data_IF_426682220999
#
_entry.id   IF_426682220999
#
_cell.length_a   1.000
_cell.length_b   1.000
_cell.length_c   1.000
_cell.angle_alpha   90.00
_cell.angle_beta   90.00
_cell.angle_gamma   90.00
#
_symmetry.space_group_name_H-M   'P 1'
#
loop_
_entity.id
_entity.type
_entity.pdbx_description
1 polymer ?
#
# COMPACT_ATOMS: atom_id res chain seq x y z
N UNK A 1 -12.46 8.29 -18.34
CA UNK A 1 -11.39 7.02 -16.98
C UNK A 1 -10.10 7.85 -17.49
N UNK A 2 -9.37 8.55 -16.54
CA UNK A 2 -7.94 9.36 -16.94
C UNK A 2 -7.44 8.25 -17.41
N UNK A 3 -6.93 9.00 -18.54
CA UNK A 3 -5.74 8.33 -19.53
C UNK A 3 -4.32 8.39 -18.21
N UNK A 4 -4.26 7.14 -17.62
CA UNK A 4 -2.81 7.40 -16.68
C UNK A 4 -1.59 8.05 -17.93
N UNK A 5 -0.96 7.16 -18.94
CA UNK A 5 -0.23 7.51 -19.48
C UNK A 5 -0.28 8.73 -20.06
N UNK A 6 -1.29 9.15 -20.86
CA UNK A 6 -0.87 11.06 -21.21
C UNK A 6 -1.15 11.82 -19.62
N UNK A 7 -1.72 11.46 -18.67
CA UNK A 7 -1.33 12.67 -17.18
C UNK A 7 0.28 11.96 -17.07
N UNK A 8 0.71 10.73 -16.69
CA UNK A 8 2.15 10.44 -16.79
C UNK A 8 3.14 11.74 -17.79
N UNK A 9 2.41 11.26 -18.75
CA UNK A 9 3.99 12.71 -19.84
C UNK A 9 3.47 14.06 -19.74
N UNK A 10 2.39 14.42 -19.07
CA UNK A 10 2.14 15.81 -19.25
C UNK A 10 3.31 16.11 -17.48
N UNK A 11 2.97 14.84 -16.68
CA UNK A 11 3.53 15.48 -15.27
C UNK A 11 5.48 15.18 -15.62
N UNK A 12 5.85 14.25 -16.64
CA UNK A 12 7.28 14.18 -16.92
C UNK A 12 8.00 15.82 -17.88
N UNK A 13 6.85 16.09 -18.54
CA UNK A 13 6.91 17.86 -19.02
C UNK A 13 6.90 18.84 -18.37
N UNK A 14 6.58 18.33 -16.82
CA UNK A 14 6.34 19.60 -16.13
C UNK A 14 5.02 20.65 -16.46
N UNK A 15 4.12 20.17 -16.93
CA UNK A 15 2.81 20.88 -17.36
C UNK A 15 2.35 21.31 -16.08
N UNK A 16 2.33 22.17 -15.08
CA UNK A 16 1.56 22.73 -14.07
C UNK A 16 -0.15 22.53 -13.68
N UNK A 17 -0.86 21.92 -14.86
CA UNK A 17 -1.84 21.78 -14.70
C UNK A 17 -2.05 19.99 -14.51
N UNK A 18 -0.69 19.65 -15.14
CA UNK A 18 -0.91 18.17 -14.78
C UNK A 18 -0.86 17.49 -13.04
N UNK A 19 -0.36 18.09 -12.26
CA UNK A 19 -0.16 17.95 -11.21
C UNK A 19 -1.92 18.05 -10.34
N UNK A 20 -2.29 19.87 -10.76
CA UNK A 20 -3.71 19.95 -10.10
C UNK A 20 -4.70 19.01 -10.42
N UNK A 21 -4.46 18.33 -11.49
CA UNK A 21 -5.83 17.36 -12.32
C UNK A 21 -5.11 15.68 -11.65
N UNK A 22 -4.31 15.88 -11.10
CA UNK A 22 -3.84 14.21 -10.71
C UNK A 22 -4.40 14.69 -8.89
N UNK A 23 -4.29 15.81 -8.73
CA UNK A 23 -4.74 15.87 -7.01
C UNK A 23 -6.47 15.69 -7.22
N UNK A 24 -7.05 16.44 -7.93
CA UNK A 24 -8.21 16.43 -7.89
C UNK A 24 -8.32 14.58 -8.26
N UNK A 25 -8.13 14.13 -9.08
CA UNK A 25 -8.63 12.91 -9.61
C UNK A 25 -8.49 11.92 -8.47
N UNK A 26 -7.29 12.13 -7.56
CA UNK A 26 -6.67 10.92 -6.69
C UNK A 26 -6.88 11.06 -5.33
N UNK A 27 -6.96 12.37 -4.92
CA UNK A 27 -7.34 12.50 -3.49
C UNK A 27 -8.04 11.53 -2.84
N UNK A 28 -9.59 11.57 -3.42
CA UNK A 28 -10.64 11.05 -3.02
C UNK A 28 -10.23 9.45 -2.83
N UNK A 29 -9.40 8.75 -3.92
CA UNK A 29 -8.89 7.68 -4.06
C UNK A 29 -8.26 7.15 -2.09
N UNK A 30 -6.95 8.03 -2.46
CA UNK A 30 -6.05 8.48 -1.49
C UNK A 30 -6.48 8.36 0.09
N UNK A 31 -7.65 9.42 0.34
CA UNK A 31 -7.94 9.48 1.27
C UNK A 31 -9.21 7.85 2.06
N UNK A 32 -9.25 7.57 0.93
CA UNK A 32 -10.15 6.20 1.24
C UNK A 32 -9.24 4.82 1.56
N UNK A 33 -8.04 5.40 0.70
CA UNK A 33 -7.08 3.98 1.21
C UNK A 33 -6.58 4.22 2.58
N UNK A 34 -6.33 5.52 2.79
CA UNK A 34 -5.58 5.93 4.44
C UNK A 34 -6.57 5.39 5.36
N UNK A 35 -8.09 6.27 5.01
CA UNK A 35 -9.01 5.84 6.42
C UNK A 35 -8.87 4.33 6.46
N UNK A 36 -9.16 3.75 5.27
CA UNK A 36 -9.13 2.26 5.54
C UNK A 36 -7.93 1.49 6.30
N UNK A 37 -7.49 2.54 6.10
CA UNK A 37 -5.78 1.42 6.55
C UNK A 37 -5.62 1.78 8.28
N UNK A 38 -5.60 3.37 8.71
CA UNK A 38 -4.99 3.97 9.66
C UNK A 38 -6.34 4.03 10.32
N UNK A 39 -7.15 3.79 10.23
CA UNK A 39 -8.54 4.15 10.84
C UNK A 39 -8.59 5.98 11.87
N UNK A 40 -8.46 5.60 13.20
CA UNK A 40 -8.60 6.97 13.99
C UNK A 40 -7.15 6.84 14.63
N UNK A 41 -6.06 5.90 14.35
CA UNK A 41 -4.76 6.03 14.89
C UNK A 41 -4.36 7.12 14.29
N UNK A 42 -4.73 8.17 13.55
CA UNK A 42 -3.69 9.16 12.47
C UNK A 42 -4.98 10.14 12.73
N UNK A 43 -4.79 11.51 13.55
CA UNK A 43 -5.01 12.89 13.17
C UNK A 43 -5.46 13.07 11.51
N UNK A 44 -6.59 13.84 11.19
CA UNK A 44 -6.89 14.07 9.82
C UNK A 44 -5.83 15.08 9.29
N UNK A 45 -5.26 15.64 10.24
CA UNK A 45 -4.23 17.00 9.55
C UNK A 45 -2.75 15.79 9.42
N UNK A 46 -2.18 14.51 9.80
CA UNK A 46 -1.36 13.57 9.65
C UNK A 46 -2.32 13.03 7.99
N UNK A 47 -3.21 12.84 7.88
CA UNK A 47 -3.50 12.23 6.39
C UNK A 47 -3.60 13.05 5.05
N UNK A 48 -3.91 14.72 5.57
CA UNK A 48 -3.85 15.37 4.75
C UNK A 48 -2.33 15.97 4.35
N UNK A 49 -1.46 15.94 5.22
CA UNK A 49 0.24 15.85 5.35
C UNK A 49 0.53 14.61 4.37
N UNK A 50 0.22 13.70 4.58
CA UNK A 50 0.99 12.03 3.82
C UNK A 50 0.04 12.09 2.39
N UNK A 51 -1.27 12.86 2.03
CA UNK A 51 -1.79 12.86 0.83
C UNK A 51 -0.66 14.03 -0.28
N UNK A 52 -0.38 15.19 0.36
CA UNK A 52 0.61 15.97 -0.11
C UNK A 52 1.67 16.08 -0.37
N UNK A 53 2.59 14.86 0.34
CA UNK A 53 3.78 14.25 0.78
C UNK A 53 3.97 13.48 -0.82
N UNK A 54 2.45 12.67 -0.99
CA UNK A 54 2.35 11.98 -2.01
C UNK A 54 2.57 12.30 -2.96
N UNK A 55 1.72 13.29 -3.67
CA UNK A 55 1.92 14.24 -4.93
C UNK A 55 3.10 14.94 -4.91
N UNK A 56 3.65 15.62 -4.18
CA UNK A 56 5.15 15.79 -3.58
C UNK A 56 6.31 14.70 -4.68
N UNK A 57 6.20 13.63 -4.01
CA UNK A 57 6.80 12.32 -4.82
C UNK A 57 6.10 12.28 -6.13
N UNK A 58 5.26 12.26 -6.48
CA UNK A 58 4.54 12.25 -7.69
C UNK A 58 5.39 12.92 -8.47
N UNK A 59 5.19 14.56 -8.26
CA UNK A 59 5.89 15.61 -9.22
C UNK A 59 7.56 15.38 -9.37
N UNK A 60 7.93 14.97 -8.07
CA UNK A 60 9.46 15.17 -8.08
C UNK A 60 9.90 13.79 -8.76
N UNK A 61 9.73 12.56 -8.53
CA UNK A 61 9.69 10.99 -9.63
C UNK A 61 9.27 11.19 -10.65
N UNK A 62 8.31 12.00 -11.09
CA UNK A 62 7.30 11.61 -12.28
C UNK A 62 8.18 10.83 -13.97
N UNK A 63 9.44 11.15 -13.83
CA UNK A 63 10.23 10.74 -15.40
C UNK A 63 10.44 9.56 -14.41
N UNK A 64 10.97 8.69 -13.22
CA UNK A 64 11.07 7.52 -12.96
C UNK A 64 10.32 6.45 -12.82
N UNK A 65 9.19 6.86 -13.41
CA UNK A 65 7.64 6.31 -12.93
C UNK A 65 7.59 5.54 -14.12
N UNK A 66 7.82 3.94 -14.16
CA UNK A 66 6.76 2.91 -15.25
C UNK A 66 6.25 2.68 -15.12
N UNK A 67 4.65 2.99 -15.86
CA UNK A 67 3.68 2.13 -16.11
C UNK A 67 3.32 0.68 -16.84
N UNK A 68 4.36 0.13 -17.20
CA UNK A 68 4.54 -1.04 -17.48
C UNK A 68 4.88 -2.34 -16.20
N UNK A 69 5.13 -1.51 -15.17
CA UNK A 69 5.09 -2.36 -13.69
C UNK A 69 4.02 -1.93 -13.07
N UNK A 70 2.60 -1.59 -13.32
CA UNK A 70 1.56 -1.08 -12.91
C UNK A 70 1.30 0.16 -12.75
N UNK A 71 -0.39 0.38 -12.44
CA UNK A 71 -0.68 1.59 -12.74
C UNK A 71 -0.12 2.69 -11.80
N UNK A 72 -0.52 3.86 -12.34
CA UNK A 72 -0.16 5.49 -11.71
C UNK A 72 -1.28 4.95 -9.92
N UNK A 73 -2.53 5.03 -10.34
CA UNK A 73 -3.04 4.53 -8.80
C UNK A 73 -2.09 3.64 -8.19
N UNK A 74 -1.95 2.31 -7.91
CA UNK A 74 -1.14 1.78 -7.43
C UNK A 74 0.36 2.06 -6.64
N UNK A 75 0.71 2.93 -7.59
CA UNK A 75 2.01 3.54 -7.22
C UNK A 75 1.30 4.52 -5.94
N UNK A 76 0.69 5.26 -6.38
CA UNK A 76 0.56 6.16 -5.53
C UNK A 76 -0.25 5.81 -3.98
N UNK A 77 -1.08 4.66 -4.24
CA UNK A 77 -1.45 4.03 -3.02
C UNK A 77 -0.11 3.32 -2.02
N UNK A 78 1.03 2.91 -2.85
CA UNK A 78 2.28 2.09 -1.99
C UNK A 78 3.14 3.30 -1.05
N UNK A 79 2.63 4.46 -2.48
CA UNK A 79 3.96 5.72 -1.36
C UNK A 79 2.82 6.60 0.15
N UNK A 80 1.71 6.20 -0.24
CA UNK A 80 1.01 6.32 1.03
C UNK A 80 0.53 5.78 1.81
N UNK A 81 0.66 4.66 1.24
CA UNK A 81 0.53 2.95 2.43
C UNK A 81 2.04 3.34 3.71
N UNK A 82 3.21 3.64 2.68
CA UNK A 82 4.52 3.87 3.54
C UNK A 82 4.90 4.90 4.17
N UNK A 83 4.28 5.99 4.01
CA UNK A 83 4.87 7.33 4.19
C UNK A 83 3.30 7.06 5.65
N UNK A 84 2.23 6.45 5.61
CA UNK A 84 1.23 6.52 6.85
C UNK A 84 2.39 5.71 8.24
N UNK A 85 2.77 4.21 7.42
CA UNK A 85 2.98 3.36 8.03
C UNK A 85 4.26 3.80 9.07
N UNK A 86 5.26 4.88 8.33
CA UNK A 86 6.42 5.43 9.48
C UNK A 86 6.11 6.65 9.61
N UNK A 87 4.61 7.30 9.75
CA UNK A 87 4.26 7.90 10.83
C UNK A 87 3.41 7.14 12.21
N UNK A 88 2.85 6.35 11.75
CA UNK A 88 2.59 5.40 12.59
C UNK A 88 3.48 4.68 13.72
N UNK A 89 4.31 4.10 13.28
CA UNK A 89 5.71 4.08 13.62
C UNK A 89 6.73 4.82 14.77
N UNK A 90 6.84 6.05 13.81
CA UNK A 90 7.56 7.39 14.79
C UNK A 90 6.90 7.59 15.70
N UNK A 91 5.31 7.53 15.53
CA UNK A 91 4.43 7.94 16.72
C UNK A 91 4.68 6.84 18.22
N UNK A 92 4.57 5.34 17.85
CA UNK A 92 4.44 4.23 18.55
C UNK A 92 6.12 4.67 19.47
N UNK A 93 6.78 5.24 18.47
CA UNK A 93 8.50 4.90 19.50
C UNK A 93 8.42 5.88 19.99
N UNK A 94 7.69 7.06 20.15
CA UNK A 94 7.42 7.90 21.09
C UNK A 94 6.31 7.90 22.53
N UNK A 95 6.05 6.91 22.09
CA UNK A 95 4.64 6.00 22.44
C UNK A 95 5.22 5.46 23.80
N UNK A 96 6.21 4.39 23.46
CA UNK A 96 7.12 3.63 24.19
C UNK A 96 7.87 4.01 25.54
N UNK A 97 7.51 5.41 26.40
CA UNK A 97 7.55 5.93 27.30
C UNK A 97 6.52 5.65 28.44
N UNK A 98 5.83 5.64 27.65
CA UNK A 98 4.39 5.28 28.79
C UNK A 98 3.38 4.25 28.12
N UNK A 99 2.67 3.78 28.51
CA UNK A 99 1.73 2.51 28.50
C UNK A 99 1.88 1.96 27.51
N UNK A 100 2.05 0.69 27.02
CA UNK A 100 1.66 -0.29 26.10
C UNK A 100 0.19 0.06 26.22
N UNK A 101 -0.13 0.50 25.11
CA UNK A 101 -1.95 0.21 24.92
C UNK A 101 -1.82 -0.37 23.53
N UNK A 102 -1.98 -1.95 23.07
CA UNK A 102 -2.28 -2.03 22.11
C UNK A 102 -3.87 -1.48 21.69
N UNK A 103 -4.08 -0.85 20.23
CA UNK A 103 -5.05 0.00 19.60
C UNK A 103 -5.88 -1.69 19.60
N UNK A 104 -6.96 -1.73 19.93
CA UNK A 104 -8.27 -3.19 20.10
C UNK A 104 -8.87 -2.72 19.00
N UNK A 105 -8.50 -4.10 18.56
CA UNK A 105 -9.08 -4.66 17.02
C UNK A 105 -10.63 -3.78 16.65
N UNK A 106 -11.32 -2.69 16.32
CA UNK A 106 -12.48 -2.28 16.74
C UNK A 106 -13.68 -1.97 15.25
N UNK A 107 -14.20 -2.46 14.67
CA UNK A 107 -14.68 -1.99 13.86
C UNK A 107 -14.54 -1.72 12.75
N UNK A 108 -14.08 -2.99 11.58
CA UNK A 108 -14.25 -3.10 9.97
C UNK A 108 -15.14 -3.96 9.87
N UNK A 109 -16.51 -3.70 10.44
CA UNK A 109 -17.77 -4.75 10.08
C UNK A 109 -18.11 -4.30 8.58
N UNK A 110 -17.94 -3.66 7.91
CA UNK A 110 -18.51 -3.94 6.38
C UNK A 110 -17.74 -3.84 5.42
N UNK A 111 -16.52 -3.98 5.19
CA UNK A 111 -15.93 -4.70 4.36
C UNK A 111 -15.04 -6.11 4.53
N UNK A 112 -15.48 -7.05 5.10
CA UNK A 112 -15.35 -8.16 5.89
C UNK A 112 -15.35 -9.40 4.75
N UNK A 113 -16.18 -9.47 3.83
CA UNK A 113 -16.56 -10.39 2.72
C UNK A 113 -15.25 -10.65 1.65
N UNK A 114 -14.95 -9.51 1.55
CA UNK A 114 -14.03 -9.43 -0.18
C UNK A 114 -12.28 -9.32 0.90
N UNK A 115 -12.35 -9.00 1.89
CA UNK A 115 -11.30 -8.83 2.48
C UNK A 115 -10.68 -10.26 3.33
N UNK A 116 -11.78 -11.24 3.76
CA UNK A 116 -11.87 -12.65 4.08
C UNK A 116 -11.00 -13.67 3.08
N UNK A 117 -11.78 -13.74 2.09
CA UNK A 117 -11.01 -13.99 0.61
C UNK A 117 -9.79 -13.97 0.46
N UNK A 118 -9.02 -12.29 0.37
CA UNK A 118 -8.37 -12.49 0.07
C UNK A 118 -7.18 -12.77 1.22
N UNK A 119 -7.36 -12.76 2.47
CA UNK A 119 -6.81 -13.40 3.46
C UNK A 119 -6.30 -14.45 3.58
N UNK A 120 -7.89 -15.54 3.07
CA UNK A 120 -7.62 -16.95 3.05
C UNK A 120 -6.82 -17.39 1.42
N UNK A 121 -7.00 -16.56 0.80
CA UNK A 121 -5.91 -16.87 -0.50
C UNK A 121 -4.37 -16.60 -0.48
N UNK A 122 -3.89 -15.41 0.59
CA UNK A 122 -2.73 -15.37 1.22
C UNK A 122 -2.40 -16.46 2.23
N UNK A 123 -3.14 -16.97 2.98
CA UNK A 123 -2.79 -17.78 3.68
C UNK A 123 -2.73 -19.38 2.95
N UNK A 124 -3.62 -19.70 1.79
CA UNK A 124 -3.18 -20.69 0.74
C UNK A 124 -1.99 -21.04 0.05
N UNK A 125 -0.98 -20.01 0.13
CA UNK A 125 0.02 -20.06 -0.48
C UNK A 125 0.71 -20.91 -0.22
N UNK A 126 0.72 -21.20 1.46
CA UNK A 126 1.92 -22.00 1.52
C UNK A 126 3.12 -21.37 2.59
N UNK A 127 3.52 -21.75 3.14
CA UNK A 127 4.82 -21.54 3.87
C UNK A 127 6.49 -21.36 2.80
N UNK A 128 7.09 -20.80 3.33
CA UNK A 128 7.42 -19.44 3.36
C UNK A 128 6.30 -18.21 3.34
N UNK A 129 5.79 -18.72 2.25
CA UNK A 129 5.14 -17.70 1.19
C UNK A 129 3.74 -16.62 1.46
N UNK A 130 3.17 -17.16 2.43
CA UNK A 130 1.81 -16.64 3.26
C UNK A 130 2.62 -15.81 4.61
N UNK A 131 4.11 -16.25 5.27
CA UNK A 131 4.42 -15.69 6.11
C UNK A 131 5.69 -14.32 5.56
N UNK A 132 5.76 -14.03 4.38
CA UNK A 132 6.40 -13.17 3.26
C UNK A 132 5.20 -12.36 3.95
N UNK A 133 4.22 -12.40 2.59
CA UNK A 133 3.16 -11.91 2.57
C UNK A 133 2.55 -11.05 3.70
N UNK A 134 2.33 -11.95 4.90
CA UNK A 134 1.80 -11.18 6.26
C UNK A 134 2.53 -10.46 6.89
N UNK A 135 3.48 -10.42 6.63
CA UNK A 135 4.79 -9.25 6.94
C UNK A 135 4.97 -8.17 5.95
N UNK A 136 4.92 -8.32 4.97
CA UNK A 136 5.00 -7.31 4.15
C UNK A 136 3.91 -6.46 3.59
N UNK A 137 2.91 -7.16 3.52
CA UNK A 137 1.60 -6.21 3.53
C UNK A 137 0.96 -5.86 5.02
N UNK A 138 0.86 -6.73 5.83
CA UNK A 138 -0.16 -6.37 7.09
C UNK A 138 0.62 -5.77 8.05
N UNK A 139 2.03 -6.39 8.44
CA UNK A 139 3.27 -5.63 9.16
C UNK A 139 3.95 -4.07 8.58
N UNK A 140 4.10 -4.22 7.33
CA UNK A 140 4.68 -3.80 6.65
C UNK A 140 6.18 -3.43 6.78
N UNK A 141 6.77 -4.80 7.46
CA UNK A 141 8.23 -5.08 7.41
C UNK A 141 9.03 -4.64 6.50
N UNK A 142 10.45 -4.30 6.55
CA UNK A 142 11.07 -3.99 5.33
C UNK A 142 11.79 -5.42 4.90
N UNK A 143 11.77 -5.59 3.82
CA UNK A 143 12.01 -6.62 3.17
C UNK A 143 13.78 -7.19 3.84
N UNK A 144 14.47 -6.48 4.04
CA UNK A 144 15.85 -6.98 4.80
C UNK A 144 15.31 -7.52 6.16
N UNK A 145 14.19 -6.94 7.06
CA UNK A 145 14.22 -7.80 8.33
C UNK A 145 13.55 -8.59 7.93
N UNK A 146 12.23 -8.94 6.87
CA UNK A 146 11.50 -9.96 6.41
C UNK A 146 12.66 -11.10 6.11
N UNK A 147 13.65 -10.68 5.29
CA UNK A 147 14.66 -11.82 5.18
C UNK A 147 15.73 -12.14 6.22
N UNK A 148 16.26 -11.72 7.12
CA UNK A 148 16.51 -11.81 8.51
C UNK A 148 15.71 -12.74 9.14
N UNK A 149 14.69 -12.45 9.12
CA UNK A 149 13.38 -13.11 10.17
C UNK A 149 13.09 -14.44 9.57
N UNK A 150 12.97 -14.81 8.26
CA UNK A 150 12.40 -15.85 7.48
C UNK A 150 14.12 -16.77 7.37
N UNK A 151 15.17 -16.28 7.73
CA UNK A 151 16.70 -16.95 7.06
C UNK A 151 16.79 -16.85 5.26
N UNK A 152 16.03 -16.10 4.67
CA UNK A 152 16.10 -16.32 3.31
C UNK A 152 16.96 -14.74 2.84
N UNK A 153 17.40 -15.23 1.77
CA UNK A 153 17.91 -13.91 1.21
C UNK A 153 17.13 -12.69 0.24
N UNK A 154 17.01 -11.52 0.60
CA UNK A 154 16.56 -10.43 0.09
C UNK A 154 16.22 -10.62 -1.79
N UNK A 155 16.86 -11.27 -2.38
CA UNK A 155 16.17 -11.61 -3.95
C UNK A 155 15.39 -12.67 -4.19
N UNK A 156 15.69 -13.84 -3.01
CA UNK A 156 14.65 -14.96 -3.04
C UNK A 156 13.30 -14.37 -2.68
N UNK A 157 13.34 -13.10 -1.26
CA UNK A 157 11.80 -12.48 -0.56
C UNK A 157 11.42 -11.42 -1.80
N UNK A 158 12.27 -11.15 -2.78
CA UNK A 158 11.86 -10.53 -3.67
C UNK A 158 10.72 -11.20 -4.80
N UNK A 159 11.47 -12.54 -5.08
CA UNK A 159 11.12 -12.64 -6.04
C UNK A 159 9.71 -13.61 -5.63
N UNK A 160 9.70 -14.38 -4.53
CA UNK A 160 8.74 -15.06 -3.74
C UNK A 160 7.04 -13.74 -3.68
N UNK A 161 8.08 -12.86 -3.22
CA UNK A 161 6.77 -11.26 -3.47
C UNK A 161 5.71 -11.29 -5.14
N UNK A 162 6.79 -10.95 -6.09
CA UNK A 162 6.45 -11.05 -7.22
C UNK A 162 5.47 -12.44 -7.76
N UNK A 163 5.83 -13.51 -7.79
CA UNK A 163 5.33 -14.36 -8.06
C UNK A 163 3.97 -15.15 -7.30
N UNK A 164 3.93 -15.00 -5.76
CA UNK A 164 2.92 -14.79 -5.22
C UNK A 164 1.67 -13.67 -5.79
N UNK A 165 2.13 -13.12 -5.81
CA UNK A 165 1.23 -11.64 -6.41
C UNK A 165 0.53 -11.96 -7.77
N UNK A 166 1.03 -13.01 -8.76
CA UNK A 166 0.91 -13.85 -10.07
C UNK A 166 -0.13 -14.89 -9.48
N UNK A 167 0.04 -15.47 -8.29
CA UNK A 167 -1.16 -16.70 -8.08
C UNK A 167 -1.87 -16.46 -7.79
N UNK A 168 -1.89 -15.22 -6.60
CA UNK A 168 -2.76 -14.55 -5.99
C UNK A 168 -3.56 -14.03 -6.85
N UNK A 169 -3.64 -13.33 -7.95
CA UNK A 169 -4.65 -12.56 -8.92
C UNK A 169 -5.40 -13.74 -9.52
N UNK A 170 -4.61 -14.94 -9.94
CA UNK A 170 -5.48 -15.98 -10.61
C UNK A 170 -6.36 -16.58 -10.08
N UNK A 171 -6.24 -16.98 -8.60
CA UNK A 171 -7.27 -17.62 -7.20
C UNK A 171 -8.17 -16.78 -6.91
N UNK A 172 -8.14 -15.50 -7.09
CA UNK A 172 -8.80 -14.18 -7.10
C UNK A 172 -10.32 -14.28 -8.05
N UNK A 173 -9.64 -14.16 -9.26
CA UNK A 173 -9.85 -14.01 -10.77
C UNK A 173 -10.85 -15.83 -10.99
N UNK A 174 -10.32 -16.77 -10.59
CA UNK A 174 -10.71 -18.25 -10.67
C UNK A 174 -12.33 -18.15 -9.45
N UNK A 175 -12.46 -17.44 -8.50
CA UNK A 175 -13.28 -17.05 -7.65
C UNK A 175 -14.64 -16.48 -8.20
N UNK A 176 -14.09 -15.53 -9.20
CA UNK A 176 -14.96 -14.47 -9.46
C UNK A 176 -15.73 -15.00 -10.80
N UNK A 177 -15.24 -16.11 -11.19
CA UNK A 177 -15.40 -16.61 -12.22
C UNK A 177 -16.39 -17.46 -12.51
N UNK A 178 -16.82 -18.12 -11.13
CA UNK A 178 -17.32 -19.30 -10.20
C UNK A 178 -19.06 -18.87 -9.65
N UNK A 179 -19.46 -17.52 -9.66
CA UNK A 179 -20.22 -16.85 -8.97
C UNK A 179 -21.70 -16.48 -9.75
#
# INVERSE_FOLDING_TARGET
MVDEAQLLLQLQTRDSHSIDWAIDSYTPYLSTVLYNMVGTSLPKEDIEEIISDVFIALWTHAKDIDLSKGTLRSYLAAIARNTAYNKLRKKQEFTCLDDLVLPDQTDFTQLHSERSSLWDAVMSLGEPDNEIFVRYYKYNEKLIDIAKATGLNLSTIKTKLSRGKCKLKRMLQDAEEMV
#
